data_IF_732942247409
#
_entry.id   IF_732942247409
#
_cell.length_a   1.000
_cell.length_b   1.000
_cell.length_c   1.000
_cell.angle_alpha   90.00
_cell.angle_beta   90.00
_cell.angle_gamma   90.00
#
_symmetry.space_group_name_H-M   'P 1'
#
loop_
_entity.id
_entity.type
_entity.pdbx_description
1 polymer ?
#
# COMPACT_ATOMS: atom_id res chain seq x y z
N UNK A 1 29.51 18.27 0.86
CA UNK A 1 28.57 19.43 1.59
C UNK A 1 28.75 20.58 2.55
N UNK A 2 30.16 20.74 2.83
CA UNK A 2 30.69 21.88 3.82
C UNK A 2 31.87 22.47 3.13
N UNK A 3 32.06 23.19 2.08
CA UNK A 3 32.99 24.15 1.82
C UNK A 3 32.26 24.61 1.02
N UNK A 4 31.24 25.36 1.18
CA UNK A 4 30.11 26.48 0.13
C UNK A 4 30.22 27.75 1.23
N UNK A 5 30.36 27.58 2.78
CA UNK A 5 30.00 28.42 3.98
C UNK A 5 30.92 29.48 4.23
N UNK A 6 32.42 28.78 3.09
CA UNK A 6 33.69 29.78 3.79
C UNK A 6 33.83 30.99 2.15
N UNK A 7 33.12 31.48 2.05
CA UNK A 7 33.63 33.40 1.27
C UNK A 7 32.60 34.14 1.60
N UNK A 8 33.74 34.96 2.31
CA UNK A 8 33.34 36.24 2.88
C UNK A 8 32.69 37.38 2.03
N UNK A 9 31.17 37.70 2.19
CA UNK A 9 31.00 39.10 1.23
C UNK A 9 29.60 39.61 1.79
N UNK A 10 29.36 40.74 2.59
CA UNK A 10 28.32 41.40 2.60
C UNK A 10 27.50 40.74 4.07
N UNK A 11 27.09 41.86 4.96
CA UNK A 11 26.04 41.86 6.33
C UNK A 11 24.92 41.51 5.36
N UNK A 12 24.50 41.98 4.10
CA UNK A 12 23.07 41.25 3.76
C UNK A 12 22.85 39.91 3.30
N UNK A 13 24.14 39.41 2.63
CA UNK A 13 23.85 37.99 2.92
C UNK A 13 24.04 36.76 3.73
N UNK A 14 24.66 37.15 5.04
CA UNK A 14 24.05 36.52 6.45
C UNK A 14 22.64 36.73 6.57
N UNK A 15 22.18 38.05 6.31
CA UNK A 15 20.93 37.87 7.06
C UNK A 15 19.89 37.64 6.09
N UNK A 16 20.24 37.48 4.60
CA UNK A 16 19.35 36.26 3.80
C UNK A 16 19.92 35.02 4.49
N UNK A 17 20.83 34.36 4.52
CA UNK A 17 20.81 33.16 4.26
C UNK A 17 19.91 32.91 6.21
N UNK A 18 19.78 33.12 6.83
CA UNK A 18 19.49 33.05 8.49
C UNK A 18 18.13 33.24 8.22
N UNK A 19 17.06 34.18 7.74
CA UNK A 19 15.74 34.45 6.86
C UNK A 19 15.52 33.02 6.27
N UNK A 20 16.13 32.49 5.54
CA UNK A 20 15.99 31.43 4.36
C UNK A 20 16.11 29.54 5.51
N UNK A 21 17.28 30.17 6.98
CA UNK A 21 16.95 28.60 7.45
C UNK A 21 15.76 28.93 8.55
N UNK A 22 15.49 30.17 8.94
CA UNK A 22 14.28 30.35 9.90
C UNK A 22 12.96 29.77 9.14
N UNK A 23 12.94 29.97 7.70
CA UNK A 23 11.40 29.39 6.79
C UNK A 23 11.66 27.93 6.52
N UNK A 24 12.75 27.64 6.85
CA UNK A 24 13.01 25.91 6.68
C UNK A 24 12.70 25.26 8.00
N UNK A 25 13.46 25.89 8.71
CA UNK A 25 12.69 25.36 10.15
C UNK A 25 11.88 25.30 10.96
N UNK A 26 10.60 26.50 10.49
CA UNK A 26 9.14 27.10 10.68
C UNK A 26 8.56 25.52 9.70
N UNK A 27 8.94 25.73 8.32
CA UNK A 27 8.02 24.71 7.81
C UNK A 27 8.26 23.27 8.03
N UNK A 28 9.35 23.09 8.79
CA UNK A 28 9.89 21.72 9.16
C UNK A 28 8.58 21.26 10.19
N UNK A 29 8.69 22.00 11.61
CA UNK A 29 8.10 22.33 12.49
C UNK A 29 7.11 22.18 12.36
N UNK A 30 6.27 22.76 11.63
CA UNK A 30 4.56 23.05 10.66
C UNK A 30 4.50 21.26 9.80
N UNK A 31 4.94 20.82 9.41
CA UNK A 31 5.18 19.57 9.08
C UNK A 31 4.93 18.56 9.68
N UNK A 32 5.60 18.18 10.99
CA UNK A 32 6.10 17.56 12.42
C UNK A 32 4.53 17.66 12.75
N UNK A 33 3.84 18.95 12.93
CA UNK A 33 2.89 19.18 13.54
C UNK A 33 1.67 18.61 13.17
N UNK A 34 1.57 18.92 11.28
CA UNK A 34 0.50 18.41 11.15
C UNK A 34 0.21 16.65 10.56
N UNK A 35 1.75 16.17 10.31
CA UNK A 35 1.56 14.65 10.74
C UNK A 35 1.91 14.04 11.47
N UNK A 36 2.09 14.75 12.96
CA UNK A 36 1.44 14.08 14.17
C UNK A 36 -0.12 14.50 14.41
N UNK A 37 -0.19 15.15 14.45
CA UNK A 37 -1.88 15.82 14.56
C UNK A 37 -2.87 14.72 13.53
N UNK A 38 -2.09 14.72 12.31
CA UNK A 38 -3.25 13.69 11.56
C UNK A 38 -3.05 12.13 11.82
N UNK A 39 -2.04 11.35 12.30
CA UNK A 39 -1.80 10.28 13.18
C UNK A 39 -2.90 10.10 14.02
N UNK A 40 -2.91 11.28 15.30
CA UNK A 40 -3.66 10.70 16.45
C UNK A 40 -4.74 10.96 16.16
N UNK A 41 -5.13 11.93 14.88
CA UNK A 41 -7.15 11.82 14.81
C UNK A 41 -7.25 10.53 13.96
N UNK A 42 -6.16 10.09 13.07
CA UNK A 42 -7.01 9.03 12.67
C UNK A 42 -7.17 7.82 13.60
N UNK A 43 -6.22 7.64 14.51
CA UNK A 43 -6.22 6.81 15.37
C UNK A 43 -7.34 6.78 16.41
N UNK A 44 -7.91 8.05 17.04
CA UNK A 44 -8.71 8.21 17.97
C UNK A 44 -10.34 8.09 16.99
N UNK A 45 -10.36 8.09 15.35
CA UNK A 45 -11.20 8.10 14.49
C UNK A 45 -11.28 7.03 14.46
N UNK A 46 -10.58 6.20 14.25
CA UNK A 46 -10.68 4.46 14.27
C UNK A 46 -11.26 4.03 15.52
N UNK A 47 -10.36 4.49 16.97
CA UNK A 47 -10.73 4.00 17.92
C UNK A 47 -12.43 4.14 18.63
N UNK A 48 -13.07 5.34 17.76
CA UNK A 48 -14.09 5.63 17.81
C UNK A 48 -15.22 4.81 17.16
N UNK A 49 -14.76 4.93 15.57
CA UNK A 49 -15.39 4.07 14.59
C UNK A 49 -15.94 2.41 15.46
N UNK A 50 -14.96 2.12 15.70
CA UNK A 50 -14.53 0.55 16.30
C UNK A 50 -15.36 0.16 17.48
N UNK A 51 -15.45 1.59 18.68
CA UNK A 51 -16.47 1.45 19.77
C UNK A 51 -17.78 1.70 19.05
N UNK A 52 -18.30 1.80 18.48
CA UNK A 52 -19.58 2.30 17.61
C UNK A 52 -20.05 1.11 17.27
N UNK A 53 -19.26 0.53 16.03
CA UNK A 53 -19.42 -0.87 15.48
C UNK A 53 -19.90 -1.56 16.23
N UNK A 54 -18.62 -2.18 17.38
CA UNK A 54 -19.13 -2.93 18.32
C UNK A 54 -20.17 -3.04 19.33
N UNK A 55 -20.63 -1.53 19.48
CA UNK A 55 -22.07 -1.33 20.58
C UNK A 55 -22.90 -1.51 19.73
N UNK A 56 -22.92 -1.32 18.41
CA UNK A 56 -24.10 -1.31 17.41
C UNK A 56 -24.88 -2.74 16.84
N UNK A 57 -23.12 -3.87 17.01
CA UNK A 57 -23.27 -4.95 16.63
C UNK A 57 -24.33 -5.87 17.92
N UNK A 58 -23.46 -5.55 19.40
CA UNK A 58 -23.68 -6.04 20.27
C UNK A 58 -25.14 -5.63 20.98
N UNK A 59 -25.56 -4.45 20.23
CA UNK A 59 -27.29 -3.75 20.35
C UNK A 59 -28.06 -4.32 19.47
N UNK A 60 -27.91 -4.72 18.31
CA UNK A 60 -28.30 -5.61 17.51
C UNK A 60 -28.52 -7.10 17.15
N UNK A 61 -27.52 -7.69 18.47
CA UNK A 61 -27.47 -9.27 18.55
C UNK A 61 -28.29 -8.99 19.95
N UNK A 62 -28.55 -8.56 20.93
CA UNK A 62 -29.08 -9.00 21.78
C UNK A 62 -30.81 -8.61 21.41
N UNK A 63 -30.90 -7.91 20.56
CA UNK A 63 -32.62 -7.72 19.82
C UNK A 63 -32.75 -8.65 18.76
N UNK A 64 -32.10 -9.72 18.37
CA UNK A 64 -31.70 -10.51 17.53
C UNK A 64 -33.17 -11.87 18.26
N UNK A 65 -34.08 -12.40 17.22
CA UNK A 65 -34.93 -13.95 17.90
C UNK A 65 -33.72 -14.82 18.02
N UNK A 66 -34.65 -15.70 18.79
CA UNK A 66 -33.81 -17.03 19.72
C UNK A 66 -33.48 -17.68 18.21
N UNK A 67 -34.36 -17.67 16.79
CA UNK A 67 -33.89 -18.25 15.97
C UNK A 67 -32.79 -18.15 15.57
N UNK A 68 -32.37 -16.61 15.11
CA UNK A 68 -30.97 -16.37 14.91
C UNK A 68 -29.54 -17.58 15.77
N UNK A 69 -30.24 -17.49 17.14
CA UNK A 69 -29.17 -17.98 17.88
C UNK A 69 -29.43 -19.28 17.61
N UNK A 70 -30.12 -20.06 17.39
CA UNK A 70 -30.55 -21.65 16.91
C UNK A 70 -30.10 -22.14 15.60
N UNK A 71 -29.72 -21.07 14.58
CA UNK A 71 -29.38 -21.19 12.72
C UNK A 71 -28.31 -20.99 12.46
N UNK A 72 -26.86 -20.07 13.72
CA UNK A 72 -25.96 -19.48 13.59
C UNK A 72 -25.43 -19.59 14.68
N UNK A 73 -24.37 -20.36 14.35
CA UNK A 73 -22.94 -21.41 15.37
C UNK A 73 -22.91 -19.95 16.25
N UNK A 74 -22.83 -20.15 17.25
CA UNK A 74 -22.40 -19.35 18.52
C UNK A 74 -20.60 -19.05 18.00
N UNK A 75 -20.03 -19.67 17.22
CA UNK A 75 -18.78 -19.44 17.00
C UNK A 75 -18.53 -18.40 15.90
N UNK A 76 -19.15 -18.34 15.02
CA UNK A 76 -19.53 -17.29 13.91
C UNK A 76 -19.46 -16.28 14.38
N UNK A 77 -20.40 -15.93 15.43
CA UNK A 77 -20.71 -14.65 15.90
C UNK A 77 -19.59 -14.17 16.84
N UNK A 78 -18.60 -14.90 17.52
CA UNK A 78 -17.39 -14.65 18.39
C UNK A 78 -16.62 -14.57 17.34
N UNK A 79 -16.32 -15.25 16.00
CA UNK A 79 -15.00 -14.42 14.84
C UNK A 79 -15.67 -13.31 14.38
N UNK A 80 -16.55 -13.14 14.47
CA UNK A 80 -17.64 -11.64 13.90
C UNK A 80 -17.00 -10.43 14.93
N UNK A 81 -17.35 -10.59 16.23
CA UNK A 81 -17.29 -9.44 17.90
C UNK A 81 -15.45 -9.45 17.66
N UNK A 82 -14.79 -10.49 17.55
CA UNK A 82 -13.43 -10.71 17.85
C UNK A 82 -12.56 -9.98 16.92
N UNK A 83 -12.38 -11.33 15.59
CA UNK A 83 -11.30 -10.75 14.22
C UNK A 83 -11.82 -9.99 13.63
N UNK A 84 -12.84 -9.77 13.26
CA UNK A 84 -13.71 -8.60 12.44
C UNK A 84 -13.54 -7.12 13.05
N UNK A 85 -13.44 -7.56 14.03
CA UNK A 85 -13.28 -6.20 14.69
C UNK A 85 -12.22 -5.34 15.09
N UNK A 86 -11.36 -6.71 15.17
CA UNK A 86 -9.82 -6.37 15.01
C UNK A 86 -9.43 -5.98 13.93
N UNK A 87 -9.88 -6.63 12.94
CA UNK A 87 -9.37 -6.28 11.50
C UNK A 87 -9.76 -4.74 11.12
N UNK A 88 -10.99 -3.99 11.65
CA UNK A 88 -11.29 -2.64 11.51
C UNK A 88 -10.22 -1.79 11.98
N UNK A 89 -9.97 -2.25 13.67
CA UNK A 89 -8.97 -1.68 14.07
C UNK A 89 -7.88 -1.72 13.96
N UNK A 90 -7.36 -2.37 12.91
CA UNK A 90 -5.62 -2.09 13.27
C UNK A 90 -5.85 -2.21 11.19
N UNK A 91 -6.57 -2.95 10.66
CA UNK A 91 -6.46 -2.43 9.17
C UNK A 91 -7.09 -1.20 8.57
N UNK A 92 -8.13 -0.83 8.83
CA UNK A 92 -8.65 0.11 8.35
C UNK A 92 -7.88 1.66 8.61
N UNK A 93 -7.39 1.89 9.55
CA UNK A 93 -6.76 2.86 9.81
C UNK A 93 -5.32 2.92 9.18
N UNK A 94 -4.79 2.29 9.17
CA UNK A 94 -3.69 2.08 8.40
C UNK A 94 -4.12 2.18 7.13
N UNK A 95 -4.54 1.54 6.32
CA UNK A 95 -4.97 1.61 4.87
C UNK A 95 -5.31 3.45 4.92
N UNK A 96 -6.34 3.31 5.54
CA UNK A 96 -6.85 5.25 5.37
C UNK A 96 -5.36 5.78 5.47
N UNK A 97 -4.79 5.81 5.86
CA UNK A 97 -3.26 6.77 6.27
C UNK A 97 -2.55 6.03 4.67
N UNK A 98 -2.43 5.13 4.56
CA UNK A 98 -1.78 5.10 3.38
C UNK A 98 -2.06 5.51 1.98
N UNK A 99 -3.77 6.02 2.09
CA UNK A 99 -4.46 6.26 0.71
C UNK A 99 -4.40 7.83 1.19
N UNK A 100 -4.36 8.12 2.22
CA UNK A 100 -4.26 9.71 2.25
C UNK A 100 -2.31 10.40 1.86
N UNK A 101 -1.52 9.41 2.07
CA UNK A 101 -0.15 9.63 1.49
C UNK A 101 -0.09 9.71 0.10
N UNK A 102 -0.57 8.86 -0.31
CA UNK A 102 -0.49 8.30 -1.61
C UNK A 102 -1.30 9.51 -2.70
N UNK A 103 -2.36 9.66 -1.94
CA UNK A 103 -3.17 11.29 -2.64
C UNK A 103 -2.18 12.64 -2.70
N UNK A 104 -1.82 12.53 -1.50
CA UNK A 104 -0.68 13.73 -1.56
C UNK A 104 0.42 13.38 -2.48
N UNK A 105 1.14 12.22 -2.51
CA UNK A 105 2.16 12.23 -3.20
C UNK A 105 1.83 12.21 -4.54
N UNK A 106 0.50 11.57 -4.89
CA UNK A 106 0.15 11.98 -6.56
C UNK A 106 -0.05 13.32 -7.01
N UNK A 107 -1.06 14.27 -5.92
CA UNK A 107 -1.24 15.65 -5.85
C UNK A 107 0.03 16.96 -6.21
N UNK A 108 1.04 16.43 -5.41
CA UNK A 108 2.47 16.39 -5.82
C UNK A 108 3.29 16.51 -6.81
N UNK A 109 3.16 14.97 -7.80
CA UNK A 109 3.74 14.40 -8.76
C UNK A 109 2.89 15.11 -9.62
N UNK A 110 1.54 15.75 -9.49
CA UNK A 110 1.08 16.15 -10.75
C UNK A 110 1.45 17.41 -10.77
N UNK A 111 1.72 18.42 -9.88
CA UNK A 111 2.05 20.00 -9.82
C UNK A 111 3.76 19.96 -10.38
N UNK A 112 4.55 18.86 -10.10
CA UNK A 112 5.98 18.81 -10.52
C UNK A 112 6.28 18.16 -12.08
N UNK A 113 5.02 17.44 -12.15
CA UNK A 113 4.92 17.00 -13.88
C UNK A 113 5.36 17.96 -14.60
N UNK A 114 4.86 19.17 -14.58
CA UNK A 114 4.49 19.95 -15.61
C UNK A 114 5.76 20.66 -16.05
N UNK A 115 7.04 20.53 -14.85
CA UNK A 115 8.60 20.65 -15.79
C UNK A 115 9.18 19.15 -16.18
N UNK A 116 8.51 18.27 -16.23
CA UNK A 116 9.12 17.29 -16.57
C UNK A 116 8.04 16.16 -17.10
N UNK A 117 8.34 16.66 -18.67
CA UNK A 117 8.28 15.65 -19.70
C UNK A 117 8.32 14.28 -20.33
N UNK A 118 9.73 13.82 -19.95
CA UNK A 118 9.75 12.86 -20.19
C UNK A 118 9.61 11.26 -19.32
N UNK A 119 9.61 12.02 -18.26
CA UNK A 119 8.74 11.19 -17.12
C UNK A 119 7.44 10.52 -17.22
N UNK A 120 6.66 10.99 -17.86
CA UNK A 120 5.45 10.82 -18.60
C UNK A 120 5.50 9.33 -19.33
N UNK A 121 6.15 9.63 -20.20
CA UNK A 121 6.66 8.37 -21.27
C UNK A 121 7.34 7.22 -21.03
N UNK A 122 7.78 7.25 -19.65
CA UNK A 122 8.15 6.14 -18.92
C UNK A 122 6.96 5.25 -18.25
N UNK A 123 6.15 6.24 -17.90
CA UNK A 123 5.03 5.81 -16.84
C UNK A 123 4.17 4.78 -17.67
N UNK A 124 4.07 5.63 -18.79
CA UNK A 124 2.94 4.56 -19.69
C UNK A 124 3.51 3.06 -19.87
N UNK A 125 5.00 2.92 -20.75
CA UNK A 125 5.19 1.43 -20.72
C UNK A 125 5.24 0.72 -19.24
N UNK A 126 5.47 1.39 -18.57
CA UNK A 126 5.42 0.66 -16.89
C UNK A 126 3.32 0.08 -16.49
N UNK A 127 2.52 1.02 -16.81
CA UNK A 127 1.19 0.92 -16.75
C UNK A 127 1.45 -0.54 -17.36
N UNK A 128 1.49 -0.91 -18.66
CA UNK A 128 1.20 -2.09 -19.85
C UNK A 128 1.99 -3.12 -18.91
N UNK A 129 2.88 -2.86 -17.98
CA UNK A 129 3.22 -4.44 -17.26
C UNK A 129 3.09 -4.63 -16.13
N UNK A 130 2.77 -3.30 -15.72
CA UNK A 130 1.17 -4.03 -14.36
C UNK A 130 -0.07 -4.46 -14.73
N UNK A 131 -0.24 -4.13 -15.92
CA UNK A 131 -1.94 -4.94 -16.58
C UNK A 131 -1.88 -5.92 -16.91
N UNK A 132 -0.99 -6.61 -17.63
CA UNK A 132 0.03 -8.30 -17.70
C UNK A 132 -0.35 -8.85 -16.50
N UNK A 133 0.78 -8.22 -15.54
CA UNK A 133 0.72 -8.98 -14.31
C UNK A 133 -0.71 -9.10 -12.89
N UNK A 134 -1.56 -7.95 -13.34
CA UNK A 134 -2.72 -8.20 -12.75
C UNK A 134 -3.79 -9.17 -13.00
N UNK A 135 -3.20 -9.72 -14.90
CA UNK A 135 -4.06 -10.86 -15.34
C UNK A 135 -3.62 -12.01 -14.75
N UNK A 136 -2.28 -12.66 -14.77
CA UNK A 136 -1.47 -13.17 -13.74
C UNK A 136 -2.26 -13.87 -12.60
N UNK A 137 -2.28 -12.82 -11.75
CA UNK A 137 -2.96 -12.62 -10.49
C UNK A 137 -4.19 -13.31 -10.61
N UNK A 138 -5.04 -12.96 -11.58
CA UNK A 138 -6.70 -13.07 -11.58
C UNK A 138 -6.54 -15.07 -11.58
N UNK A 139 -5.75 -15.34 -12.29
CA UNK A 139 -5.81 -16.91 -11.96
C UNK A 139 -5.20 -17.61 -10.97
N UNK A 140 -4.51 -16.81 -10.11
CA UNK A 140 -3.78 -17.19 -8.50
C UNK A 140 -5.11 -17.25 -7.45
N UNK A 141 -6.03 -16.28 -7.61
CA UNK A 141 -7.31 -15.77 -7.03
C UNK A 141 -8.03 -17.02 -7.46
N UNK A 142 -8.27 -17.77 -8.65
CA UNK A 142 -9.28 -18.26 -9.13
C UNK A 142 -8.94 -19.73 -8.28
N UNK A 143 -7.67 -20.08 -8.17
CA UNK A 143 -7.32 -21.38 -7.50
C UNK A 143 -7.37 -21.71 -6.35
N UNK A 144 -7.35 -20.31 -5.53
CA UNK A 144 -7.50 -20.31 -3.51
C UNK A 144 -9.15 -20.53 -3.65
N UNK A 145 -9.79 -19.98 -4.01
CA UNK A 145 -11.67 -20.01 -4.66
C UNK A 145 -12.31 -21.78 -4.36
N UNK A 146 -11.20 -22.30 -5.35
CA UNK A 146 -11.44 -23.82 -5.36
C UNK A 146 -11.18 -24.97 -4.67
N UNK A 147 -10.20 -24.52 -3.10
CA UNK A 147 -10.14 -25.14 -2.34
C UNK A 147 -11.79 -24.89 -1.49
N UNK A 148 -11.99 -23.53 -1.17
CA UNK A 148 -13.39 -22.96 -0.45
C UNK A 148 -14.81 -23.70 -0.82
N UNK A 149 -14.35 -23.92 -2.29
CA UNK A 149 -15.80 -24.50 -3.15
C UNK A 149 -15.75 -26.23 -2.94
N UNK A 150 -14.20 -26.68 -2.91
CA UNK A 150 -14.27 -28.20 -2.44
C UNK A 150 -14.68 -28.48 -0.72
N UNK A 151 -14.45 -27.95 0.18
CA UNK A 151 -14.92 -27.92 1.33
C UNK A 151 -16.33 -27.66 1.67
N UNK A 152 -17.03 -26.61 1.04
CA UNK A 152 -18.52 -26.75 1.53
C UNK A 152 -18.77 -27.78 0.41
N UNK A 153 -18.76 -28.09 -0.61
CA UNK A 153 -19.36 -29.52 -1.21
C UNK A 153 -18.90 -31.10 -0.43
N UNK A 154 -18.07 -31.20 0.28
CA UNK A 154 -17.42 -31.92 1.41
C UNK A 154 -18.26 -32.17 2.49
N UNK A 155 -18.91 -30.43 3.07
CA UNK A 155 -19.33 -30.42 4.06
C UNK A 155 -20.78 -31.18 3.98
N UNK A 156 -21.35 -30.27 3.15
CA UNK A 156 -22.82 -30.99 2.38
C UNK A 156 -22.76 -32.59 2.00
N UNK A 157 -21.58 -32.76 1.57
CA UNK A 157 -21.21 -34.78 1.52
C UNK A 157 -21.61 -35.41 2.15
N UNK A 158 -21.26 -35.07 3.66
CA UNK A 158 -20.26 -35.60 4.47
C UNK A 158 -20.85 -36.67 4.82
N UNK A 159 -22.06 -37.21 4.74
CA UNK A 159 -22.75 -38.32 5.54
C UNK A 159 -23.21 -39.25 4.38
N UNK A 160 -23.13 -38.75 2.45
CA UNK A 160 -22.51 -39.83 1.63
C UNK A 160 -21.20 -39.95 1.59
N UNK A 161 -20.32 -39.38 1.87
CA UNK A 161 -18.56 -39.58 1.68
C UNK A 161 -18.86 -40.60 3.25
N UNK A 162 -19.27 -40.63 4.09
CA UNK A 162 -19.27 -41.61 5.16
C UNK A 162 -19.75 -42.96 4.91
N UNK A 163 -20.87 -42.84 4.52
CA UNK A 163 -21.64 -44.40 4.01
C UNK A 163 -20.76 -44.71 3.13
N UNK A 164 -19.97 -44.03 1.99
CA UNK A 164 -19.40 -45.32 0.91
C UNK A 164 -18.03 -45.08 1.67
N UNK A 165 -17.76 -45.09 2.57
CA UNK A 165 -16.01 -45.44 2.98
C UNK A 165 -15.19 -44.98 2.23
N UNK A 166 -15.26 -43.56 1.52
CA UNK A 166 -14.42 -42.76 0.68
C UNK A 166 -13.79 -41.93 1.32
N UNK A 167 -13.21 -41.42 2.17
CA UNK A 167 -12.58 -40.29 3.15
C UNK A 167 -11.27 -40.22 2.81
N UNK A 168 -10.49 -40.88 2.72
CA UNK A 168 -9.22 -40.98 2.24
C UNK A 168 -8.79 -40.19 0.92
N UNK A 169 -10.13 -41.26 0.17
CA UNK A 169 -9.87 -40.36 -1.20
C UNK A 169 -9.94 -39.07 -1.17
N UNK A 170 -11.24 -38.42 -0.25
CA UNK A 170 -11.40 -36.74 -0.44
C UNK A 170 -10.54 -36.33 0.27
N UNK A 171 -9.92 -36.44 1.59
CA UNK A 171 -8.82 -36.05 2.19
C UNK A 171 -7.52 -35.85 1.44
N UNK A 172 -7.44 -37.26 0.59
CA UNK A 172 -5.93 -36.65 -0.36
C UNK A 172 -6.09 -35.79 -1.58
N UNK A 173 -7.55 -35.62 -1.98
CA UNK A 173 -7.94 -34.69 -2.89
C UNK A 173 -7.76 -33.16 -2.35
N UNK A 174 -7.95 -33.43 -0.90
CA UNK A 174 -7.96 -31.84 -0.62
C UNK A 174 -6.43 -31.05 -0.05
N UNK A 175 -5.68 -32.10 0.32
CA UNK A 175 -4.55 -32.08 0.53
C UNK A 175 -3.52 -31.75 -0.65
N UNK A 176 -4.21 -32.42 -1.91
CA UNK A 176 -3.49 -31.57 -3.54
C UNK A 176 -4.05 -30.30 -3.21
N UNK A 177 -5.23 -29.96 -3.63
CA UNK A 177 -5.69 -28.84 -3.89
C UNK A 177 -5.18 -27.68 -3.11
N UNK A 178 -5.32 -27.83 -1.85
CA UNK A 178 -4.62 -26.88 -0.49
C UNK A 178 -2.97 -26.72 -1.10
N UNK A 179 -2.51 -27.90 -1.18
CA UNK A 179 -0.75 -27.53 -1.74
C UNK A 179 -0.93 -26.62 -3.26
N UNK A 180 -1.88 -26.80 -4.36
CA UNK A 180 -1.95 -25.96 -5.28
C UNK A 180 -1.93 -24.48 -4.77
N UNK A 181 -3.32 -24.67 -3.99
CA UNK A 181 -3.42 -23.08 -3.87
C UNK A 181 -2.08 -22.19 -2.82
N UNK A 182 -1.71 -22.99 -1.87
CA UNK A 182 0.04 -21.89 -1.14
C UNK A 182 0.70 -21.98 -1.91
N UNK A 183 1.35 -22.96 -2.96
CA UNK A 183 1.78 -22.59 -3.99
C UNK A 183 1.70 -21.38 -5.40
N UNK A 184 0.00 -21.27 -5.39
CA UNK A 184 -0.52 -19.85 -6.14
C UNK A 184 -0.19 -18.85 -5.14
N UNK A 185 -0.59 -19.20 -4.04
CA UNK A 185 -0.18 -17.70 -2.98
C UNK A 185 1.26 -17.11 -2.76
N UNK A 186 1.96 -18.93 -2.77
CA UNK A 186 3.61 -18.38 -2.60
C UNK A 186 4.19 -17.56 -3.90
N UNK A 187 3.45 -17.95 -5.41
CA UNK A 187 3.79 -17.30 -6.50
C UNK A 187 3.29 -16.35 -7.06
N UNK A 188 2.24 -15.78 -6.02
CA UNK A 188 1.49 -13.96 -5.88
C UNK A 188 2.66 -13.35 -5.41
N UNK A 189 2.64 -13.61 -4.14
CA UNK A 189 4.05 -13.26 -3.00
C UNK A 189 5.14 -12.70 -4.06
N UNK A 190 5.93 -13.92 -4.72
CA UNK A 190 7.25 -13.75 -5.08
C UNK A 190 6.89 -13.06 -6.65
N UNK A 191 5.85 -13.00 -7.12
CA UNK A 191 5.58 -12.08 -8.37
C UNK A 191 5.72 -10.71 -7.50
N UNK A 192 5.05 -10.24 -6.72
CA UNK A 192 4.65 -8.89 -5.84
C UNK A 192 6.18 -8.49 -5.72
N UNK A 193 6.63 -9.48 -5.14
CA UNK A 193 8.58 -8.61 -4.93
C UNK A 193 9.38 -8.77 -6.00
N UNK A 194 9.20 -10.02 -6.95
CA UNK A 194 10.07 -9.51 -7.91
C UNK A 194 9.55 -8.20 -8.89
N UNK A 195 7.99 -7.93 -9.04
CA UNK A 195 7.80 -6.58 -9.56
C UNK A 195 8.51 -5.33 -8.60
N UNK A 196 7.66 -5.41 -7.52
CA UNK A 196 8.53 -4.49 -6.42
C UNK A 196 10.03 -4.08 -6.60
N UNK A 197 10.41 -5.32 -6.38
CA UNK A 197 12.10 -4.92 -6.99
C UNK A 197 12.59 -4.50 -8.38
N UNK A 198 11.96 -5.21 -9.26
CA UNK A 198 12.47 -4.33 -10.56
C UNK A 198 11.67 -3.05 -10.54
N UNK A 199 10.41 -2.62 -10.48
CA UNK A 199 10.33 -1.12 -10.80
C UNK A 199 11.20 -0.37 -9.74
N UNK A 200 12.07 -0.81 -8.54
CA UNK A 200 12.97 -0.07 -7.67
C UNK A 200 14.06 -0.06 -8.50
N UNK A 201 14.53 -1.31 -9.07
CA UNK A 201 15.70 -1.22 -9.98
C UNK A 201 15.63 0.41 -11.61
N UNK A 202 14.60 -0.25 -12.07
CA UNK A 202 14.24 0.69 -12.84
C UNK A 202 13.95 2.60 -13.13
N UNK A 203 13.27 2.43 -11.74
CA UNK A 203 13.27 3.81 -11.36
C UNK A 203 14.58 4.99 -10.63
N UNK A 204 15.19 3.46 -10.19
CA UNK A 204 16.95 4.12 -9.51
C UNK A 204 17.73 4.42 -10.49
N UNK A 205 17.62 3.28 -12.01
CA UNK A 205 18.50 3.95 -13.10
C UNK A 205 18.03 5.30 -13.76
N UNK A 206 16.90 5.32 -13.90
CA UNK A 206 16.01 6.40 -14.91
C UNK A 206 16.45 7.90 -14.14
N UNK A 207 16.31 7.65 -12.28
CA UNK A 207 17.01 9.17 -12.02
C UNK A 207 17.71 9.34 -11.82
N UNK A 208 19.14 8.03 -11.72
CA UNK A 208 20.23 8.38 -11.91
C UNK A 208 20.92 9.14 -12.65
N UNK A 209 20.14 8.55 -14.10
CA UNK A 209 20.35 9.52 -15.64
C UNK A 209 19.70 10.66 -15.41
N UNK A 210 18.54 11.12 -15.18
CA UNK A 210 18.22 12.45 -14.95
C UNK A 210 19.20 13.13 -14.67
N UNK A 211 19.20 12.53 -13.00
CA UNK A 211 20.33 13.49 -12.04
C UNK A 211 21.51 13.67 -12.78
N UNK A 212 22.22 12.72 -13.15
CA UNK A 212 23.94 13.09 -13.70
C UNK A 212 23.32 14.29 -15.02
N UNK A 213 22.33 14.16 -15.54
CA UNK A 213 21.69 15.33 -16.80
C UNK A 213 21.76 16.48 -16.62
N UNK A 214 21.31 16.47 -15.70
CA UNK A 214 20.86 17.93 -14.05
C UNK A 214 21.92 18.41 -13.99
N UNK A 215 22.80 17.38 -13.55
CA UNK A 215 24.49 18.26 -13.22
C UNK A 215 25.10 18.50 -14.31
N UNK A 216 25.32 18.18 -15.23
CA UNK A 216 25.71 18.30 -16.50
C UNK A 216 25.47 20.19 -17.12
N UNK A 217 24.07 19.93 -16.87
CA UNK A 217 23.36 21.10 -17.43
C UNK A 217 23.61 22.45 -16.63
N UNK A 218 23.42 22.08 -15.29
CA UNK A 218 23.94 22.72 -14.04
C UNK A 218 25.42 23.09 -14.23
N UNK A 219 26.42 22.74 -14.71
CA UNK A 219 27.42 23.30 -14.70
C UNK A 219 27.77 24.18 -16.05
N UNK A 220 26.93 23.94 -16.87
CA UNK A 220 26.67 25.31 -17.96
C UNK A 220 25.87 26.12 -17.80
N UNK A 221 25.56 26.20 -16.22
CA UNK A 221 24.86 27.75 -15.97
C UNK A 221 23.05 27.89 -16.31
N UNK A 222 22.80 26.78 -17.05
CA UNK A 222 20.84 26.72 -17.04
C UNK A 222 20.77 25.86 -16.16
N UNK A 223 20.27 24.97 -15.15
CA UNK A 223 19.70 24.82 -13.89
C UNK A 223 20.44 24.78 -12.59
N UNK A 224 19.55 25.34 -11.70
CA UNK A 224 19.75 25.50 -10.06
C UNK A 224 20.47 24.12 -9.59
N UNK A 225 21.42 24.59 -8.11
CA UNK A 225 20.99 22.79 -7.70
C UNK A 225 19.88 22.62 -6.63
N UNK A 226 18.94 23.72 -6.47
CA UNK A 226 17.73 23.47 -6.28
C UNK A 226 16.50 22.85 -7.17
N UNK A 227 16.46 22.57 -8.32
CA UNK A 227 16.01 22.16 -9.53
C UNK A 227 16.31 20.45 -9.41
N UNK A 228 17.94 20.23 -9.08
CA UNK A 228 18.27 18.76 -9.25
C UNK A 228 18.01 18.30 -8.09
N UNK A 229 17.75 19.01 -6.68
CA UNK A 229 17.16 18.32 -5.91
C UNK A 229 15.86 17.97 -6.22
N UNK A 230 15.29 18.88 -6.36
CA UNK A 230 13.74 18.24 -6.79
C UNK A 230 13.61 17.33 -7.68
N UNK A 231 14.42 17.50 -9.17
CA UNK A 231 14.30 16.19 -9.99
C UNK A 231 15.13 15.10 -8.80
N UNK A 232 15.62 14.63 -8.34
CA UNK A 232 15.66 13.69 -7.52
C UNK A 232 14.98 12.95 -6.68
N UNK A 233 14.18 14.34 -5.79
CA UNK A 233 12.89 14.00 -4.99
C UNK A 233 11.84 13.46 -5.65
N UNK A 234 11.38 13.80 -6.92
CA UNK A 234 10.18 13.60 -7.88
C UNK A 234 10.37 12.06 -8.04
N UNK A 235 11.82 12.18 -8.32
CA UNK A 235 12.36 10.46 -9.07
C UNK A 235 12.18 9.45 -7.98
N UNK A 236 12.73 10.13 -6.30
CA UNK A 236 12.24 8.85 -5.17
C UNK A 236 10.35 8.62 -5.14
N UNK A 237 9.70 10.02 -5.38
CA UNK A 237 8.58 9.77 -5.21
C UNK A 237 7.97 9.00 -5.86
N UNK A 238 8.14 9.08 -7.08
CA UNK A 238 7.29 8.43 -8.04
C UNK A 238 7.86 6.51 -7.82
N UNK A 239 9.04 6.68 -7.14
CA UNK A 239 9.07 5.12 -6.91
C UNK A 239 8.42 4.22 -5.89
N UNK A 240 8.38 5.27 -5.18
CA UNK A 240 7.16 5.10 -4.14
C UNK A 240 6.00 5.04 -4.34
N UNK A 241 5.43 5.65 -5.52
CA UNK A 241 4.25 5.74 -6.30
C UNK A 241 3.90 4.73 -6.73
N UNK A 242 5.26 3.95 -7.64
CA UNK A 242 4.47 2.79 -8.25
C UNK A 242 4.46 1.75 -7.42
N UNK A 243 5.78 1.78 -5.94
CA UNK A 243 5.29 0.60 -5.34
C UNK A 243 3.82 0.47 -4.80
N UNK A 244 3.86 1.22 -4.26
CA UNK A 244 2.51 1.48 -3.68
C UNK A 244 1.00 1.33 -4.61
N UNK A 245 1.14 1.29 -5.93
CA UNK A 245 0.32 1.00 -6.67
C UNK A 245 0.30 -0.29 -6.79
N UNK A 246 1.57 -0.90 -7.26
CA UNK A 246 2.01 -2.46 -6.95
C UNK A 246 0.93 -3.48 -5.89
N UNK A 247 1.75 -2.52 -4.26
CA UNK A 247 0.79 -3.65 -3.30
C UNK A 247 -0.42 -3.22 -3.25
N UNK A 248 -1.25 -2.06 -3.61
CA UNK A 248 -2.38 -1.22 -3.55
C UNK A 248 -3.49 -2.65 -4.82
N UNK A 249 -3.00 -2.95 -6.04
CA UNK A 249 -3.36 -4.17 -6.59
C UNK A 249 -3.46 -5.08 -5.90
N UNK A 250 -2.63 -5.27 -5.04
CA UNK A 250 -2.37 -6.75 -4.45
C UNK A 250 -3.31 -6.71 -3.40
N UNK A 251 -4.08 -5.82 -2.59
CA UNK A 251 -4.62 -6.30 -1.67
C UNK A 251 -6.30 -5.60 -1.99
N UNK A 252 -6.79 -5.97 -2.89
CA UNK A 252 -8.22 -5.97 -3.49
C UNK A 252 -9.21 -6.76 -3.81
N UNK A 253 -8.21 -7.59 -3.57
CA UNK A 253 -8.67 -9.17 -3.92
C UNK A 253 -8.30 -10.54 -2.87
#
# INVERSE_FOLDING_TARGET
MAKWSAGFSSNNSQITELENLEIYGTFSILSCIVSGTSTVLVAYGSFKASQKLHDNLLFSLLRSPMTFFDTTPLGRILNRLSKDIEKVDNDVPMQLSYSATLLGECAFYLISAIYFIPQIGFLSIFVMIIFVFITIRRLCSAASSAVASHLQDSYVGVNTIRVFSVQDRFSNQMMKREVTAIEADLGELVCNKWIELRMSFLTSIFTSILTAFAIYFGHIGYITAAAVALVTSTGTMLRNLLGSIAKAGTRIC
#
